data_IF_664291138149
#
_entry.id   IF_664291138149
#
_cell.length_a   1.000
_cell.length_b   1.000
_cell.length_c   1.000
_cell.angle_alpha   90.00
_cell.angle_beta   90.00
_cell.angle_gamma   90.00
#
_symmetry.space_group_name_H-M   'P 1'
#
loop_
_entity.id
_entity.type
_entity.pdbx_description
1 polymer ?
#
# COMPACT_ATOMS: atom_id res chain seq x y z
N UNK A 1 18.17 61.67 33.07
CA UNK A 1 18.80 61.33 31.18
C UNK A 1 19.85 60.38 31.51
N UNK A 2 19.95 58.91 30.96
CA UNK A 2 18.73 58.17 29.69
C UNK A 2 18.98 57.02 30.02
N UNK A 3 17.99 56.59 29.54
CA UNK A 3 17.72 54.83 29.73
C UNK A 3 18.07 54.15 28.38
N UNK A 4 19.02 53.09 28.34
CA UNK A 4 19.58 52.50 27.26
C UNK A 4 18.29 51.60 26.88
N UNK A 5 17.88 51.66 25.34
CA UNK A 5 17.13 51.27 24.68
C UNK A 5 17.48 49.55 24.69
N UNK A 6 15.89 49.09 24.72
CA UNK A 6 16.08 47.97 24.09
C UNK A 6 15.24 47.75 22.73
N UNK A 7 15.53 46.34 22.00
CA UNK A 7 15.40 46.36 20.54
C UNK A 7 17.05 45.86 19.97
N UNK A 8 17.54 44.71 19.54
CA UNK A 8 17.27 44.02 17.82
C UNK A 8 17.87 42.56 18.62
N UNK A 9 16.91 42.03 18.31
CA UNK A 9 17.37 40.23 18.43
C UNK A 9 16.63 39.54 17.23
N UNK A 10 17.29 40.03 16.00
CA UNK A 10 16.37 39.38 14.79
C UNK A 10 17.61 37.98 14.89
N UNK A 11 17.43 37.08 15.31
CA UNK A 11 18.07 36.12 14.86
C UNK A 11 17.41 34.92 13.57
N UNK A 12 18.54 35.84 12.62
CA UNK A 12 18.17 34.96 10.87
C UNK A 12 18.42 33.61 11.43
N UNK A 13 17.33 33.00 11.01
CA UNK A 13 17.31 31.57 10.94
C UNK A 13 17.73 31.31 9.26
N UNK A 14 19.17 30.42 9.31
CA UNK A 14 19.69 30.13 8.15
C UNK A 14 18.82 28.59 7.62
N UNK A 15 18.21 28.88 6.91
CA UNK A 15 16.92 27.86 5.79
C UNK A 15 18.16 27.08 5.18
N UNK A 16 18.54 25.56 6.39
CA UNK A 16 19.54 24.79 5.55
C UNK A 16 18.82 24.27 4.15
N UNK A 17 19.35 23.83 3.44
CA UNK A 17 18.61 23.40 2.46
C UNK A 17 18.42 21.70 2.32
N UNK A 18 17.15 21.16 2.55
CA UNK A 18 16.53 20.33 2.69
C UNK A 18 16.83 18.96 1.85
N UNK A 19 16.37 17.62 2.55
CA UNK A 19 16.42 16.54 1.39
C UNK A 19 16.02 16.93 0.06
N UNK A 20 16.61 16.27 -0.75
CA UNK A 20 16.24 16.41 -2.45
C UNK A 20 14.90 16.09 -2.51
N UNK A 21 14.69 16.75 -3.12
CA UNK A 21 13.18 17.51 -3.68
C UNK A 21 12.32 15.52 -3.88
N UNK A 22 11.38 15.08 -3.65
CA UNK A 22 10.32 13.88 -3.94
C UNK A 22 10.13 14.27 -5.37
N UNK A 23 10.01 12.93 -6.39
CA UNK A 23 9.09 12.96 -7.69
C UNK A 23 7.95 13.40 -7.91
N UNK A 24 8.54 14.02 -9.29
CA UNK A 24 7.08 14.96 -9.70
C UNK A 24 5.32 14.63 -9.17
N UNK A 25 5.02 15.21 -8.30
CA UNK A 25 3.39 14.92 -7.66
C UNK A 25 2.74 14.47 -8.93
N UNK A 26 2.14 13.45 -8.73
CA UNK A 26 0.76 13.56 -9.67
C UNK A 26 -0.41 14.15 -9.07
N UNK A 27 -1.35 14.36 -9.76
CA UNK A 27 -3.22 14.89 -9.26
C UNK A 27 -3.60 13.65 -9.01
N UNK A 28 -4.74 14.24 -8.12
CA UNK A 28 -5.59 12.90 -7.53
C UNK A 28 -7.16 13.24 -7.49
N UNK A 29 -7.65 12.45 -7.76
CA UNK A 29 -9.39 12.46 -6.80
C UNK A 29 -9.30 11.94 -5.11
N UNK A 30 -9.93 12.59 -4.35
CA UNK A 30 -10.07 11.69 -2.93
C UNK A 30 -11.39 11.90 -3.04
N UNK A 31 -11.93 10.57 -2.01
CA UNK A 31 -13.45 10.82 -1.66
C UNK A 31 -13.28 11.17 -0.41
N UNK A 32 -14.22 12.59 -0.28
CA UNK A 32 -14.33 13.74 0.93
C UNK A 32 -15.78 13.37 1.61
N UNK A 33 -16.95 12.57 0.99
CA UNK A 33 -17.77 12.01 1.25
C UNK A 33 -18.31 11.13 0.80
N UNK A 34 -19.15 10.24 1.42
CA UNK A 34 -19.90 8.83 1.15
C UNK A 34 -18.99 7.53 1.33
N UNK A 35 -19.23 6.70 0.79
CA UNK A 35 -18.59 5.50 0.78
C UNK A 35 -17.27 5.00 0.52
N UNK A 36 -16.58 4.54 1.05
CA UNK A 36 -15.26 4.98 1.04
C UNK A 36 -14.67 6.21 1.06
N UNK A 37 -14.56 7.47 2.05
CA UNK A 37 -14.46 8.74 2.54
C UNK A 37 -12.45 8.12 2.83
N UNK A 38 -11.94 9.34 1.74
CA UNK A 38 -10.48 9.22 2.58
C UNK A 38 -9.66 7.99 1.27
N UNK A 39 -10.36 7.63 0.61
CA UNK A 39 -9.99 6.67 -0.53
C UNK A 39 -9.82 8.13 -1.90
N UNK A 40 -8.43 7.41 -2.16
CA UNK A 40 -7.81 8.60 -3.40
C UNK A 40 -7.12 7.23 -4.36
N UNK A 41 -7.35 8.24 -5.81
CA UNK A 41 -6.50 7.72 -6.22
C UNK A 41 -6.16 8.56 -7.46
N UNK A 42 -4.57 8.77 -7.35
CA UNK A 42 -3.41 9.36 -8.53
C UNK A 42 -4.15 9.19 -10.19
N UNK A 43 -3.93 10.17 -10.66
CA UNK A 43 -4.42 10.19 -12.11
C UNK A 43 -2.74 10.28 -12.91
N UNK A 44 -2.97 8.96 -13.39
CA UNK A 44 -1.71 8.44 -13.98
C UNK A 44 -2.10 9.07 -15.54
N UNK A 45 -0.47 8.08 -16.57
CA UNK A 45 -1.13 8.55 -17.90
C UNK A 45 -2.20 7.52 -18.90
N UNK A 46 -2.86 6.77 -18.09
CA UNK A 46 -3.61 6.13 -18.58
C UNK A 46 -5.19 6.92 -17.77
N UNK A 47 -6.38 6.80 -18.15
CA UNK A 47 -7.75 7.27 -17.91
C UNK A 47 -7.85 6.36 -16.20
N UNK A 48 -8.13 7.13 -15.35
CA UNK A 48 -8.30 6.85 -13.92
C UNK A 48 -10.15 6.76 -13.84
N UNK A 49 -10.52 5.44 -14.02
CA UNK A 49 -11.68 5.10 -13.91
C UNK A 49 -12.37 4.58 -12.53
N UNK A 50 -13.75 5.52 -12.04
CA UNK A 50 -13.94 5.46 -10.87
C UNK A 50 -15.44 4.92 -11.21
N UNK A 51 -15.88 4.05 -9.92
CA UNK A 51 -17.08 3.29 -10.23
C UNK A 51 -16.91 1.71 -9.06
N UNK A 52 -17.87 1.24 -8.81
CA UNK A 52 -18.76 0.09 -8.51
C UNK A 52 -17.94 -1.31 -8.91
N UNK A 53 -17.14 -1.25 -9.53
CA UNK A 53 -16.23 -2.37 -9.83
C UNK A 53 -15.31 -3.14 -9.53
N UNK A 54 -14.78 -3.66 -8.93
CA UNK A 54 -13.60 -4.00 -7.85
C UNK A 54 -12.48 -3.77 -8.97
N UNK A 55 -12.42 -3.49 -10.60
CA UNK A 55 -11.89 -3.49 -11.31
C UNK A 55 -11.90 -2.04 -11.76
N UNK A 56 -12.60 -1.03 -11.06
CA UNK A 56 -12.07 0.19 -11.31
C UNK A 56 -10.84 0.95 -10.77
N UNK A 57 -10.12 1.72 -10.93
CA UNK A 57 -8.70 2.71 -9.97
C UNK A 57 -9.30 2.91 -8.87
N UNK A 58 -10.67 3.57 -8.64
CA UNK A 58 -11.16 4.35 -7.44
C UNK A 58 -12.48 3.34 -7.23
N UNK A 59 -12.24 2.42 -6.66
CA UNK A 59 -13.53 1.41 -6.37
C UNK A 59 -14.57 1.78 -5.14
N UNK A 60 -15.89 2.50 -5.63
CA UNK A 60 -16.52 2.67 -4.29
C UNK A 60 -17.76 2.20 -4.65
N UNK A 61 -18.11 0.97 -3.10
CA UNK A 61 -19.05 0.19 -3.19
C UNK A 61 -20.35 0.29 -3.26
N UNK A 62 -20.73 1.57 -3.39
CA UNK A 62 -22.32 1.89 -3.38
C UNK A 62 -22.84 1.31 -4.31
N UNK A 63 -24.63 1.03 -4.01
CA UNK A 63 -25.31 1.06 -5.32
C UNK A 63 -25.85 1.87 -5.93
N UNK A 64 -25.75 3.20 -5.68
CA UNK A 64 -25.61 4.79 -6.55
C UNK A 64 -24.86 4.70 -7.44
N UNK A 65 -23.38 3.93 -7.16
CA UNK A 65 -22.41 4.19 -7.88
C UNK A 65 -22.59 3.02 -9.59
N UNK A 66 -22.55 3.60 -10.90
CA UNK A 66 -22.53 2.50 -11.85
C UNK A 66 -20.91 1.50 -12.04
N UNK A 67 -21.11 0.64 -11.94
CA UNK A 67 -19.97 -0.55 -12.16
C UNK A 67 -18.25 0.07 -12.75
N UNK A 68 -18.48 1.12 -13.79
CA UNK A 68 -17.71 2.33 -14.39
C UNK A 68 -18.64 3.74 -14.07
N UNK A 69 -18.09 4.15 -13.68
CA UNK A 69 -19.11 5.36 -13.68
C UNK A 69 -18.70 6.78 -13.99
N UNK A 70 -17.12 6.99 -13.94
CA UNK A 70 -16.49 8.07 -14.63
C UNK A 70 -15.43 7.76 -15.01
N UNK A 71 -14.70 8.45 -15.84
CA UNK A 71 -13.18 8.56 -16.01
C UNK A 71 -12.34 9.79 -16.02
N UNK A 72 -11.46 10.11 -15.42
CA UNK A 72 -10.57 11.71 -15.32
C UNK A 72 -9.35 10.66 -16.06
N UNK A 73 -8.95 11.86 -17.11
CA UNK A 73 -7.31 11.99 -17.53
C UNK A 73 -6.71 12.98 -17.66
N UNK A 74 -5.59 12.70 -17.92
CA UNK A 74 -4.96 14.35 -18.53
C UNK A 74 -5.15 14.27 -19.78
N UNK A 75 -4.88 15.46 -20.50
CA UNK A 75 -5.08 15.60 -22.14
C UNK A 75 -4.42 17.24 -22.32
N UNK A 76 -3.55 17.47 -23.09
CA UNK A 76 -2.86 18.85 -23.65
C UNK A 76 -3.06 19.93 -22.46
N UNK A 77 -2.38 19.02 -21.55
CA UNK A 77 -2.33 19.94 -20.07
C UNK A 77 -3.50 20.42 -19.30
N UNK A 78 -4.41 19.54 -20.00
CA UNK A 78 -5.49 20.06 -19.22
C UNK A 78 -6.29 18.78 -17.81
N UNK A 79 -6.89 18.36 -16.87
CA UNK A 79 -7.69 17.41 -16.37
C UNK A 79 -8.79 17.34 -17.04
N UNK A 80 -9.58 16.52 -17.56
CA UNK A 80 -10.69 15.97 -17.83
C UNK A 80 -11.41 14.81 -17.51
N UNK A 81 -12.85 15.20 -17.30
CA UNK A 81 -13.58 13.80 -16.73
C UNK A 81 -14.55 13.98 -17.62
N UNK A 82 -14.62 12.66 -17.82
CA UNK A 82 -16.34 12.09 -18.16
C UNK A 82 -17.12 11.09 -17.85
N UNK A 83 -18.72 11.15 -18.25
CA UNK A 83 -19.49 10.28 -17.87
C UNK A 83 -19.64 8.99 -18.46
N UNK A 84 -19.28 7.97 -17.56
CA UNK A 84 -19.43 6.70 -18.49
C UNK A 84 -21.00 6.29 -19.35
N UNK A 85 -21.96 7.04 -19.47
CA UNK A 85 -23.10 6.19 -18.93
C UNK A 85 -23.69 6.23 -17.69
N UNK A 86 -23.29 6.83 -16.96
CA UNK A 86 -24.01 6.44 -15.28
C UNK A 86 -25.37 6.60 -15.30
N UNK A 87 -25.86 5.95 -14.13
CA UNK A 87 -27.39 5.93 -13.98
C UNK A 87 -27.92 6.93 -13.58
N UNK A 88 -26.81 7.46 -12.26
CA UNK A 88 -26.94 8.40 -11.75
C UNK A 88 -26.32 10.01 -11.64
N UNK A 89 -25.65 10.18 -13.54
CA UNK A 89 -24.93 10.95 -13.87
C UNK A 89 -23.97 11.94 -13.21
N UNK A 90 -23.03 11.54 -13.68
CA UNK A 90 -21.71 12.23 -13.14
C UNK A 90 -22.24 13.96 -13.09
N UNK A 91 -21.71 14.49 -11.40
CA UNK A 91 -21.76 15.78 -11.82
C UNK A 91 -20.40 16.39 -11.09
N UNK A 92 -20.07 17.81 -11.79
CA UNK A 92 -19.00 18.59 -11.61
C UNK A 92 -19.48 20.09 -10.85
N UNK A 93 -19.11 20.30 -10.00
CA UNK A 93 -20.03 21.19 -8.81
C UNK A 93 -21.18 21.54 -9.15
N UNK A 94 -21.72 20.39 -8.98
CA UNK A 94 -23.32 20.51 -9.20
C UNK A 94 -23.94 20.35 -10.24
N UNK A 95 -23.39 20.57 -11.45
CA UNK A 95 -23.88 19.99 -12.43
C UNK A 95 -23.49 18.86 -13.44
N UNK A 96 -24.46 18.61 -13.95
CA UNK A 96 -24.37 17.65 -15.05
C UNK A 96 -23.27 17.60 -15.54
N UNK A 97 -22.27 16.25 -16.19
CA UNK A 97 -21.67 16.79 -17.26
C UNK A 97 -21.62 15.38 -18.44
N UNK A 98 -21.61 15.47 -19.88
CA UNK A 98 -21.14 14.21 -20.54
C UNK A 98 -19.17 14.31 -20.01
N UNK A 99 -18.77 15.61 -20.86
CA UNK A 99 -17.33 16.07 -20.33
C UNK A 99 -16.98 17.04 -19.91
N UNK A 100 -15.88 17.47 -19.36
CA UNK A 100 -15.78 18.52 -18.50
C UNK A 100 -14.36 18.42 -18.15
N UNK A 101 -13.55 20.27 -18.53
CA UNK A 101 -12.57 20.43 -17.89
C UNK A 101 -12.27 20.12 -15.95
N UNK A 102 -11.34 20.08 -15.14
CA UNK A 102 -11.55 19.63 -13.40
C UNK A 102 -10.45 20.66 -13.69
N UNK A 103 -10.81 21.39 -12.72
CA UNK A 103 -9.55 22.23 -11.97
C UNK A 103 -9.65 22.65 -10.37
N UNK A 104 -8.62 22.52 -9.78
CA UNK A 104 -8.05 22.30 -8.32
C UNK A 104 -9.51 22.58 -7.46
N UNK A 105 -9.71 21.79 -6.61
CA UNK A 105 -10.83 22.20 -5.55
C UNK A 105 -12.11 21.55 -6.14
N UNK A 106 -12.29 21.18 -7.48
CA UNK A 106 -13.31 20.78 -7.80
C UNK A 106 -14.38 19.66 -7.14
N UNK A 107 -15.27 20.12 -7.51
CA UNK A 107 -16.21 18.31 -6.32
C UNK A 107 -16.88 17.62 -7.41
N UNK A 108 -16.81 16.25 -7.42
CA UNK A 108 -17.24 15.31 -8.46
C UNK A 108 -18.33 14.52 -7.71
N UNK A 109 -19.76 14.75 -8.08
CA UNK A 109 -20.34 13.66 -7.45
C UNK A 109 -20.24 12.30 -8.06
N UNK A 110 -20.12 11.36 -7.79
CA UNK A 110 -20.94 9.90 -7.90
C UNK A 110 -22.51 9.26 -7.58
N UNK A 111 -22.87 9.22 -7.86
CA UNK A 111 -24.28 8.32 -6.62
C UNK A 111 -24.48 9.18 -5.83
N UNK A 112 -23.81 8.64 -4.56
CA UNK A 112 -24.36 9.63 -2.62
C UNK A 112 -22.58 9.63 -2.73
N UNK A 113 -21.69 9.62 -3.35
CA UNK A 113 -19.97 9.94 -2.95
C UNK A 113 -19.90 11.35 -3.70
N UNK A 114 -18.84 12.19 -2.94
CA UNK A 114 -18.43 13.53 -3.19
C UNK A 114 -16.97 13.06 -3.27
N UNK A 115 -15.94 13.03 -4.47
CA UNK A 115 -15.12 13.48 -4.73
C UNK A 115 -14.16 14.85 -4.81
N UNK A 116 -13.01 15.02 -4.23
CA UNK A 116 -12.62 16.70 -4.52
C UNK A 116 -11.39 15.92 -5.85
N UNK A 117 -11.33 16.96 -6.33
CA UNK A 117 -10.27 16.74 -7.46
C UNK A 117 -9.26 17.84 -7.15
N UNK A 118 -7.92 17.13 -6.96
CA UNK A 118 -6.88 17.69 -5.88
C UNK A 118 -5.44 17.67 -7.47
N UNK A 119 -5.23 18.97 -7.54
CA UNK A 119 -4.40 19.09 -8.56
C UNK A 119 -2.61 19.26 -8.33
N UNK A 120 -1.94 18.91 -9.12
CA UNK A 120 -0.55 18.86 -8.64
C UNK A 120 -0.27 20.21 -7.83
N UNK A 121 -0.57 21.24 -8.01
CA UNK A 121 0.37 22.37 -7.58
C UNK A 121 -0.48 23.12 -6.04
N UNK A 122 -1.55 21.91 -5.71
CA UNK A 122 -2.29 22.45 -4.81
C UNK A 122 -1.38 22.20 -3.16
N UNK A 123 -1.08 22.76 -1.91
CA UNK A 123 -0.53 22.60 -0.91
C UNK A 123 -1.37 21.72 0.13
N UNK A 124 -3.12 21.30 -0.38
CA UNK A 124 -3.69 20.56 0.03
C UNK A 124 -3.62 19.26 -0.46
N UNK A 125 -2.98 18.81 -1.72
CA UNK A 125 -2.68 18.06 -2.43
C UNK A 125 -1.36 17.19 -0.81
N UNK A 126 -0.59 18.13 -0.57
CA UNK A 126 0.61 17.50 0.08
C UNK A 126 -0.04 17.03 1.73
N UNK A 127 -0.77 17.80 2.12
CA UNK A 127 -1.57 16.80 3.53
C UNK A 127 -2.76 16.03 3.39
N UNK A 128 -3.29 16.15 2.16
CA UNK A 128 -4.01 14.41 1.55
C UNK A 128 -3.30 13.14 1.57
N UNK A 129 -1.98 13.63 0.73
CA UNK A 129 -0.91 13.14 0.61
C UNK A 129 -0.07 11.97 1.99
N UNK A 130 0.25 13.20 3.07
CA UNK A 130 0.94 12.87 4.10
C UNK A 130 -0.40 11.90 4.93
N UNK A 131 -1.53 12.73 4.75
CA UNK A 131 -2.88 11.63 5.58
C UNK A 131 -3.07 10.39 5.46
N UNK A 132 -2.87 10.51 3.75
CA UNK A 132 -2.82 9.02 3.05
C UNK A 132 -1.38 8.34 3.16
N UNK A 133 -0.40 8.15 3.41
CA UNK A 133 0.65 7.83 3.47
C UNK A 133 0.64 7.38 5.18
N UNK A 134 0.48 8.42 5.94
CA UNK A 134 -0.01 7.65 7.45
C UNK A 134 -1.03 7.12 7.30
N UNK A 135 -2.25 6.73 6.67
CA UNK A 135 -2.98 5.93 6.87
C UNK A 135 -3.23 4.89 5.86
N UNK A 136 -2.42 4.87 4.89
CA UNK A 136 -2.06 3.75 4.23
C UNK A 136 -0.81 2.73 4.30
N UNK A 137 0.16 3.68 5.03
CA UNK A 137 2.01 2.79 4.70
C UNK A 137 2.16 2.80 6.52
N UNK A 138 2.72 1.45 6.71
CA UNK A 138 3.53 1.47 8.18
C UNK A 138 4.62 2.50 8.39
N UNK A 139 4.44 3.41 9.34
CA UNK A 139 5.72 4.16 9.76
C UNK A 139 7.04 3.81 9.76
N UNK A 140 7.10 2.67 10.23
CA UNK A 140 8.42 1.97 10.66
C UNK A 140 9.30 1.38 9.43
N UNK A 141 8.43 0.54 8.25
CA UNK A 141 8.48 0.07 7.06
C UNK A 141 8.78 0.56 6.05
N UNK A 142 8.03 1.41 5.38
CA UNK A 142 7.37 2.25 4.99
C UNK A 142 6.69 1.16 3.75
N UNK A 143 6.14 -0.10 4.34
CA UNK A 143 5.19 -1.20 3.53
C UNK A 143 3.78 -0.64 3.54
N UNK A 144 2.69 -1.05 2.82
CA UNK A 144 1.52 -1.31 3.09
C UNK A 144 1.14 -1.61 4.57
N UNK A 145 0.27 -1.06 5.12
CA UNK A 145 0.01 -0.89 6.40
C UNK A 145 -1.19 -2.49 6.40
N UNK A 146 -1.46 -3.19 7.74
CA UNK A 146 -2.45 -4.13 7.30
C UNK A 146 -3.70 -3.70 6.77
N UNK A 147 -4.52 -2.65 6.73
CA UNK A 147 -5.34 -2.20 6.62
C UNK A 147 -5.07 -2.15 4.83
N UNK A 148 -4.59 -1.49 4.52
CA UNK A 148 -4.15 -1.40 2.90
C UNK A 148 -3.97 -2.57 2.58
N UNK A 149 -2.81 -3.42 2.95
CA UNK A 149 -2.61 -4.17 2.18
C UNK A 149 -3.86 -5.46 1.73
N UNK A 150 -4.98 -5.74 2.92
CA UNK A 150 -5.92 -6.36 2.80
C UNK A 150 -6.66 -5.96 1.41
N UNK A 151 -6.98 -4.33 1.36
CA UNK A 151 -7.66 -3.72 0.09
C UNK A 151 -7.03 -4.10 -0.75
N UNK A 152 -6.16 -4.21 -0.96
CA UNK A 152 -4.83 -4.42 -2.15
C UNK A 152 -4.98 -6.13 -2.45
N UNK A 153 -4.87 -6.82 -1.18
CA UNK A 153 -5.19 -7.81 -1.84
C UNK A 153 -6.41 -8.96 -2.48
N UNK A 154 -7.77 -7.99 -1.68
CA UNK A 154 -8.99 -8.24 -2.45
C UNK A 154 -8.98 -7.77 -3.81
N UNK A 155 -8.48 -6.75 -4.43
CA UNK A 155 -8.40 -5.89 -5.57
C UNK A 155 -7.97 -7.14 -6.57
N UNK A 156 -6.35 -7.99 -6.12
CA UNK A 156 -5.70 -8.64 -7.14
C UNK A 156 -6.43 -10.20 -6.96
N UNK A 157 -6.97 -10.21 -5.83
CA UNK A 157 -7.54 -11.91 -5.97
C UNK A 157 -9.46 -11.32 -6.80
N UNK A 158 -9.56 -10.28 -6.72
CA UNK A 158 -10.58 -10.26 -8.01
C UNK A 158 -10.18 -10.22 -9.91
N UNK A 159 -8.96 -9.68 -9.52
CA UNK A 159 -8.17 -9.46 -11.31
C UNK A 159 -7.52 -11.17 -11.13
N UNK A 160 -7.00 -11.67 -10.62
CA UNK A 160 -6.88 -13.17 -10.47
C UNK A 160 -7.91 -13.98 -10.81
N UNK A 161 -8.95 -13.77 -10.47
CA UNK A 161 -9.89 -14.54 -10.65
C UNK A 161 -10.66 -14.35 -12.96
N UNK A 162 -11.19 -12.79 -12.64
CA UNK A 162 -11.35 -12.58 -13.68
C UNK A 162 -10.44 -12.73 -14.80
N UNK A 163 -9.13 -12.85 -14.78
CA UNK A 163 -8.11 -13.18 -15.90
C UNK A 163 -7.61 -14.67 -15.92
N UNK A 164 -7.75 -15.26 -15.32
CA UNK A 164 -7.86 -16.72 -14.54
C UNK A 164 -6.33 -16.99 -14.04
N UNK A 165 -5.49 -15.99 -13.95
CA UNK A 165 -3.87 -15.71 -13.75
C UNK A 165 -3.95 -16.59 -11.99
N UNK A 166 -2.61 -16.96 -11.96
CA UNK A 166 -2.55 -17.14 -10.89
C UNK A 166 -1.68 -16.04 -10.17
N UNK A 167 -2.12 -16.70 -8.77
CA UNK A 167 -2.07 -15.55 -7.42
C UNK A 167 -1.75 -16.28 -6.54
N UNK A 168 -0.39 -16.04 -5.69
CA UNK A 168 0.09 -16.32 -4.24
C UNK A 168 0.06 -15.76 -3.42
N UNK A 169 -0.05 -16.03 -2.30
CA UNK A 169 0.15 -15.32 -0.83
C UNK A 169 1.41 -15.93 -0.01
N UNK A 170 2.68 -15.38 0.18
CA UNK A 170 3.18 -15.57 1.35
C UNK A 170 3.26 -14.85 2.54
N UNK A 171 2.87 -15.23 3.42
CA UNK A 171 3.22 -14.59 5.09
C UNK A 171 4.68 -15.14 6.09
N UNK A 172 5.36 -14.03 5.97
CA UNK A 172 6.68 -14.10 6.90
C UNK A 172 6.37 -13.58 8.26
N UNK A 173 7.29 -14.24 9.32
CA UNK A 173 7.60 -14.17 10.33
C UNK A 173 9.04 -13.79 10.78
N UNK A 174 9.62 -12.88 11.79
CA UNK A 174 11.02 -12.71 11.97
C UNK A 174 11.02 -13.65 13.52
N UNK A 175 11.89 -14.67 13.00
CA UNK A 175 11.63 -15.88 14.14
C UNK A 175 12.47 -15.46 15.39
N UNK A 176 11.97 -15.91 16.66
CA UNK A 176 12.68 -14.98 17.94
C UNK A 176 12.37 -13.90 17.98
N UNK A 177 11.30 -12.86 17.29
CA UNK A 177 11.33 -11.43 17.67
C UNK A 177 11.40 -11.41 18.96
N UNK A 178 10.40 -11.96 20.07
CA UNK A 178 10.58 -11.38 21.35
C UNK A 178 11.96 -11.67 21.75
N UNK A 179 12.23 -12.28 21.84
CA UNK A 179 14.11 -12.74 22.36
C UNK A 179 15.13 -11.61 21.92
N UNK A 180 15.00 -10.69 20.79
CA UNK A 180 15.31 -10.04 20.13
C UNK A 180 14.99 -8.61 21.20
N UNK A 181 14.10 -8.34 20.95
CA UNK A 181 13.03 -7.29 21.70
C UNK A 181 13.91 -7.13 23.50
N UNK A 182 13.70 -8.62 23.51
CA UNK A 182 14.03 -8.53 25.26
C UNK A 182 15.37 -8.12 25.18
N UNK A 183 16.54 -8.60 24.65
CA UNK A 183 17.62 -8.48 24.46
C UNK A 183 18.29 -7.17 24.48
N UNK A 184 17.63 -6.79 23.10
CA UNK A 184 18.17 -4.96 22.59
C UNK A 184 17.56 -3.90 22.97
N UNK A 185 15.97 -4.46 23.91
CA UNK A 185 15.01 -3.44 23.48
C UNK A 185 14.22 -3.05 22.13
N UNK A 186 12.87 -2.67 22.31
CA UNK A 186 12.14 -2.16 20.58
C UNK A 186 12.84 -1.47 20.30
N UNK A 187 13.77 -0.51 20.65
CA UNK A 187 14.85 0.29 19.39
C UNK A 187 15.49 -1.12 18.12
N UNK A 188 16.08 -1.81 19.30
CA UNK A 188 16.87 -3.19 18.57
C UNK A 188 15.99 -3.89 17.62
N UNK A 189 14.62 -4.05 17.83
CA UNK A 189 13.49 -4.50 17.48
C UNK A 189 13.17 -3.76 16.04
N UNK A 190 13.05 -2.77 16.14
CA UNK A 190 13.03 -1.98 15.42
C UNK A 190 13.87 -1.80 14.16
N UNK A 191 15.23 -1.51 14.59
CA UNK A 191 15.92 -1.80 13.60
C UNK A 191 16.26 -3.42 12.53
N UNK A 192 15.74 -3.86 13.16
CA UNK A 192 15.31 -5.52 13.08
C UNK A 192 14.24 -5.45 11.75
N UNK A 193 13.50 -4.82 12.20
CA UNK A 193 12.01 -4.90 11.20
C UNK A 193 12.43 -3.99 9.85
N UNK A 194 13.84 -2.89 10.40
CA UNK A 194 13.66 -2.30 8.87
C UNK A 194 14.62 -2.83 8.36
N UNK A 195 15.44 -3.50 8.68
CA UNK A 195 16.64 -4.77 7.75
C UNK A 195 15.23 -5.49 7.32
N UNK A 196 14.83 -6.16 7.57
CA UNK A 196 13.90 -7.00 7.22
C UNK A 196 12.74 -6.66 5.92
N UNK A 197 12.94 -5.07 6.00
CA UNK A 197 11.94 -4.26 5.21
C UNK A 197 13.03 -4.08 4.11
N UNK A 198 13.75 -3.77 4.50
CA UNK A 198 15.11 -3.39 3.23
C UNK A 198 15.29 -4.84 2.23
N UNK A 199 15.52 -5.72 3.22
CA UNK A 199 16.24 -7.29 2.27
C UNK A 199 14.42 -7.57 1.44
N UNK A 200 13.52 -7.38 2.05
CA UNK A 200 12.06 -7.88 0.77
C UNK A 200 12.09 -7.00 -0.68
N UNK A 201 12.11 -5.52 0.31
CA UNK A 201 12.32 -4.99 -0.87
C UNK A 201 13.03 -4.61 -2.08
N UNK A 202 14.22 -5.24 -1.91
CA UNK A 202 15.07 -5.34 -3.00
C UNK A 202 15.06 -6.48 -3.59
N UNK A 203 14.03 -7.35 -3.42
CA UNK A 203 13.81 -8.86 -4.29
C UNK A 203 12.55 -8.80 -4.47
N UNK A 204 11.44 -7.76 -4.33
CA UNK A 204 9.90 -7.07 -4.77
C UNK A 204 10.55 -6.86 -6.35
N UNK A 205 9.18 -7.13 -7.15
CA UNK A 205 9.49 -6.45 -8.73
C UNK A 205 8.30 -5.57 -8.28
N UNK A 206 8.14 -4.84 -9.62
CA UNK A 206 7.16 -3.49 -9.33
C UNK A 206 5.61 -4.30 -9.45
N UNK A 207 5.01 -5.18 -9.68
CA UNK A 207 3.49 -5.71 -9.66
C UNK A 207 3.59 -6.40 -8.79
N UNK A 208 4.18 -6.66 -7.29
CA UNK A 208 4.41 -7.14 -6.23
C UNK A 208 3.92 -6.33 -5.72
N UNK A 209 2.79 -6.56 -4.70
CA UNK A 209 2.29 -6.13 -3.03
C UNK A 209 2.82 -6.46 -2.00
N UNK A 210 3.34 -5.69 -1.20
CA UNK A 210 3.95 -5.98 0.20
C UNK A 210 3.15 -5.30 1.25
N UNK A 211 3.21 -5.99 2.37
CA UNK A 211 2.52 -4.98 3.30
C UNK A 211 2.94 -5.68 4.84
N UNK A 212 3.23 -5.05 5.95
CA UNK A 212 3.06 -5.06 7.34
C UNK A 212 1.53 -5.46 7.92
N UNK A 213 1.88 -6.38 8.31
CA UNK A 213 0.49 -7.06 8.28
C UNK A 213 0.20 -7.48 10.11
N UNK A 214 1.20 -7.69 11.03
CA UNK A 214 1.21 -7.75 12.25
C UNK A 214 2.41 -6.94 13.05
N UNK A 215 2.98 -7.18 13.67
CA UNK A 215 4.01 -6.41 15.04
C UNK A 215 5.62 -6.86 14.53
N UNK A 216 5.45 -8.43 14.00
CA UNK A 216 6.94 -8.78 13.20
C UNK A 216 6.60 -9.50 12.02
N UNK A 217 5.01 -9.60 11.55
CA UNK A 217 4.46 -10.65 9.83
C UNK A 217 4.37 -8.94 9.08
N UNK A 218 5.05 -9.86 7.72
CA UNK A 218 4.98 -9.62 7.02
C UNK A 218 3.82 -10.20 5.49
N UNK A 219 3.52 -9.76 4.65
CA UNK A 219 2.45 -10.69 3.70
C UNK A 219 3.31 -10.15 2.23
N UNK A 220 3.58 -11.39 1.40
CA UNK A 220 3.42 -10.55 -0.30
C UNK A 220 2.39 -11.33 -1.23
N UNK A 221 2.06 -10.42 -1.87
CA UNK A 221 0.76 -11.34 -3.18
C UNK A 221 2.62 -11.56 -4.43
N UNK A 222 2.38 -12.27 -5.03
CA UNK A 222 2.96 -12.59 -5.59
C UNK A 222 1.74 -12.53 -7.25
N UNK A 223 1.43 -11.87 -7.82
CA UNK A 223 0.43 -11.97 -9.04
C UNK A 223 1.06 -12.42 -10.24
N UNK A 224 0.18 -13.42 -10.75
CA UNK A 224 1.19 -13.74 -12.56
C UNK A 224 2.29 -14.73 -11.82
N UNK A 225 2.57 -15.65 -11.01
CA UNK A 225 3.51 -16.43 -10.49
C UNK A 225 2.97 -17.42 -10.47
N UNK A 226 3.98 -18.58 -11.41
CA UNK A 226 3.91 -19.84 -10.63
C UNK A 226 4.22 -20.80 -9.72
N UNK A 227 3.35 -21.22 -8.79
CA UNK A 227 3.79 -21.91 -7.36
C UNK A 227 5.24 -22.43 -7.58
N UNK A 228 5.89 -22.94 -8.69
CA UNK A 228 7.44 -23.43 -8.15
C UNK A 228 8.23 -22.00 -8.53
N UNK A 229 7.88 -21.22 -9.14
CA UNK A 229 8.25 -19.48 -9.02
C UNK A 229 8.50 -19.26 -7.99
N UNK A 230 7.20 -18.81 -7.01
CA UNK A 230 7.22 -18.03 -5.59
C UNK A 230 7.38 -19.41 -4.36
N UNK A 231 7.97 -20.35 -4.39
CA UNK A 231 8.56 -21.44 -3.98
C UNK A 231 10.20 -20.65 -4.13
N UNK A 232 10.89 -20.69 -5.08
CA UNK A 232 12.09 -20.51 -5.38
C UNK A 232 12.17 -19.30 -4.64
N UNK A 233 11.42 -18.17 -4.79
CA UNK A 233 11.49 -16.64 -4.38
C UNK A 233 11.44 -16.40 -3.17
N UNK A 234 10.83 -17.65 -2.36
CA UNK A 234 10.09 -17.50 -1.15
C UNK A 234 11.48 -18.17 -0.72
N UNK A 235 12.22 -18.92 -1.26
CA UNK A 235 13.41 -19.63 -0.38
C UNK A 235 14.73 -18.32 -0.48
N UNK A 236 14.58 -18.28 -1.77
CA UNK A 236 15.62 -16.92 -2.14
C UNK A 236 15.74 -15.93 -0.83
N UNK A 237 14.56 -15.19 -0.53
CA UNK A 237 14.17 -14.50 0.50
C UNK A 237 14.72 -15.23 1.59
N UNK A 238 14.71 -16.04 2.15
CA UNK A 238 14.37 -16.73 3.87
C UNK A 238 16.17 -17.16 3.91
N UNK A 239 16.70 -17.58 2.80
CA UNK A 239 18.19 -17.50 2.80
C UNK A 239 18.85 -16.15 2.33
N UNK A 240 18.37 -15.21 2.19
CA UNK A 240 19.20 -13.71 1.87
C UNK A 240 18.90 -13.24 3.43
N UNK A 241 17.57 -13.47 3.74
CA UNK A 241 17.55 -12.90 5.72
C UNK A 241 18.47 -13.58 6.19
N UNK A 242 18.37 -15.12 6.27
CA UNK A 242 19.44 -15.94 7.11
C UNK A 242 21.02 -15.90 7.07
N UNK A 243 21.59 -15.26 5.88
CA UNK A 243 23.18 -14.33 5.66
C UNK A 243 23.15 -13.37 5.85
N UNK A 244 22.07 -12.75 6.26
CA UNK A 244 22.62 -11.02 6.30
C UNK A 244 22.96 -10.81 8.44
N UNK A 245 23.88 -10.03 8.23
CA UNK A 245 23.68 -9.49 9.42
C UNK A 245 23.15 -8.16 10.19
N UNK A 246 22.74 -8.08 11.49
CA UNK A 246 22.48 -6.56 11.42
C UNK A 246 23.17 -6.07 12.66
N UNK A 247 23.31 -4.91 12.53
CA UNK A 247 23.99 -4.46 14.13
C UNK A 247 22.93 -3.51 14.45
N UNK A 248 22.50 -3.78 15.72
CA UNK A 248 21.98 -3.47 16.70
C UNK A 248 22.65 -2.71 17.68
N UNK A 249 23.12 -1.57 18.17
CA UNK A 249 24.21 -0.81 18.62
C UNK A 249 25.38 -1.50 18.26
N UNK A 250 26.57 -2.12 19.67
CA UNK A 250 27.85 -2.79 19.30
C UNK A 250 27.62 -4.02 18.53
N UNK A 251 26.45 -4.23 18.89
CA UNK A 251 26.49 -6.07 18.41
C UNK A 251 25.93 -6.19 17.30
N UNK A 252 26.57 -7.43 16.42
CA UNK A 252 25.87 -7.72 14.73
C UNK A 252 25.57 -9.01 15.35
N UNK A 253 24.41 -9.45 14.92
CA UNK A 253 23.52 -10.42 14.65
C UNK A 253 22.91 -10.93 13.55
N UNK A 254 22.47 -12.48 13.45
CA UNK A 254 21.99 -12.91 11.96
C UNK A 254 20.36 -13.00 12.78
N UNK A 255 19.75 -13.36 12.12
CA UNK A 255 17.96 -13.83 12.29
C UNK A 255 18.10 -14.14 10.74
N UNK A 256 16.70 -15.09 11.34
CA UNK A 256 16.07 -15.93 10.53
C UNK A 256 14.38 -15.55 10.74
N UNK A 257 13.61 -16.43 9.26
CA UNK A 257 12.23 -15.93 9.16
C UNK A 257 11.78 -17.32 8.73
N UNK A 258 10.20 -17.05 9.23
CA UNK A 258 9.38 -18.64 8.68
C UNK A 258 8.47 -17.61 7.76
N UNK A 259 8.65 -18.44 6.98
CA UNK A 259 7.48 -18.16 5.23
C UNK A 259 6.40 -19.37 5.42
N UNK A 260 5.15 -19.20 5.41
CA UNK A 260 4.10 -19.91 5.45
C UNK A 260 3.16 -19.23 4.05
N UNK A 261 3.08 -20.12 2.52
CA UNK A 261 2.85 -19.99 0.98
C UNK A 261 1.59 -20.48 0.94
N UNK A 262 0.63 -19.99 0.40
CA UNK A 262 -0.84 -20.16 -0.15
C UNK A 262 -0.85 -19.78 -1.65
N UNK A 263 -1.43 -20.80 -2.05
CA UNK A 263 -2.15 -20.31 -3.75
C UNK A 263 -3.52 -20.18 -3.99
N UNK A 264 -3.65 -18.87 -4.39
CA UNK A 264 -5.39 -18.99 -4.83
C UNK A 264 -5.86 -20.07 -5.94
N UNK A 265 -7.01 -20.33 -5.77
CA UNK A 265 -7.58 -21.69 -6.35
C UNK A 265 -8.51 -22.29 -5.98
N UNK A 266 -9.21 -23.83 -5.72
CA UNK A 266 -10.42 -24.26 -4.84
C UNK A 266 -10.39 -24.36 -4.06
N UNK A 267 -9.36 -24.81 -3.35
CA UNK A 267 -8.98 -24.82 -1.92
C UNK A 267 -9.04 -23.58 -1.05
N UNK A 268 -8.48 -22.91 -2.04
CA UNK A 268 -8.54 -21.41 -1.05
C UNK A 268 -9.15 -20.13 -1.99
N UNK A 269 -10.28 -20.08 -2.39
CA UNK A 269 -11.01 -19.21 -3.42
C UNK A 269 -11.30 -17.67 -2.99
N UNK A 270 -11.33 -17.35 -1.55
CA UNK A 270 -10.84 -16.01 -1.12
C UNK A 270 -9.98 -15.97 -0.11
N UNK A 271 -10.17 -14.89 -0.28
CA UNK A 271 -9.31 -13.56 0.72
C UNK A 271 -9.12 -14.52 2.00
N UNK A 272 -10.22 -14.60 2.85
CA UNK A 272 -10.58 -15.42 3.97
C UNK A 272 -9.51 -16.81 3.94
N UNK A 273 -9.97 -17.49 3.16
CA UNK A 273 -9.37 -19.29 3.25
C UNK A 273 -7.96 -18.96 2.72
N UNK A 274 -7.51 -18.37 1.83
CA UNK A 274 -6.10 -17.72 1.54
C UNK A 274 -4.95 -17.40 2.62
N UNK A 275 -5.80 -16.33 3.48
CA UNK A 275 -4.82 -15.90 4.40
C UNK A 275 -4.57 -17.09 5.23
N UNK A 276 -5.72 -17.36 5.61
CA UNK A 276 -5.46 -18.97 6.51
C UNK A 276 -5.06 -19.98 6.15
N UNK A 277 -4.84 -20.16 4.93
CA UNK A 277 -3.95 -21.61 4.62
C UNK A 277 -2.55 -20.93 4.71
N UNK A 278 -2.12 -19.59 4.01
CA UNK A 278 -0.85 -19.22 4.56
C UNK A 278 -0.25 -19.15 5.87
N UNK A 279 -1.20 -18.72 7.21
CA UNK A 279 -0.87 -18.60 8.27
C UNK A 279 -0.59 -20.13 9.21
N UNK A 280 -1.44 -21.17 8.13
CA UNK A 280 -1.12 -22.26 8.70
C UNK A 280 -0.37 -22.93 8.75
N UNK A 281 0.52 -22.94 7.21
CA UNK A 281 1.77 -22.86 6.55
C UNK A 281 2.52 -22.68 7.26
N UNK A 282 2.65 -21.31 7.59
CA UNK A 282 3.37 -20.75 8.68
C UNK A 282 3.60 -21.15 10.05
N UNK A 283 2.49 -21.67 10.65
CA UNK A 283 2.61 -22.58 11.77
C UNK A 283 3.68 -23.08 11.88
N UNK A 284 2.84 -24.21 10.44
CA UNK A 284 4.27 -25.73 10.64
C UNK A 284 5.55 -24.99 9.91
N UNK A 285 5.78 -24.01 9.59
CA UNK A 285 7.68 -23.61 9.66
C UNK A 285 7.88 -23.41 10.76
N UNK A 286 7.02 -23.00 11.68
CA UNK A 286 7.20 -22.13 13.18
C UNK A 286 8.04 -23.85 14.31
N UNK A 287 6.57 -24.62 13.63
CA UNK A 287 6.50 -25.37 14.87
C UNK A 287 7.78 -26.92 14.05
N UNK A 288 7.53 -27.31 12.70
CA UNK A 288 8.84 -27.93 12.11
C UNK A 288 10.33 -27.34 12.03
N UNK A 289 10.62 -26.27 13.35
CA UNK A 289 12.02 -26.11 13.17
C UNK A 289 12.39 -24.42 12.85
N UNK A 290 11.50 -23.72 12.30
CA UNK A 290 12.15 -22.55 11.81
C UNK A 290 12.70 -22.05 10.54
N UNK A 291 12.87 -21.28 10.64
CA UNK A 291 14.35 -20.72 9.25
C UNK A 291 13.18 -21.48 7.80
N UNK A 292 12.74 -21.44 7.79
CA UNK A 292 11.74 -22.40 6.36
C UNK A 292 10.97 -22.21 5.78
N UNK A 293 10.88 -22.31 4.54
CA UNK A 293 9.08 -22.12 4.09
C UNK A 293 8.10 -23.74 4.52
N UNK A 294 7.18 -23.28 4.20
CA UNK A 294 6.28 -24.21 3.93
C UNK A 294 5.24 -23.74 3.13
N UNK A 295 3.99 -24.85 2.30
CA UNK A 295 3.54 -24.30 1.37
C UNK A 295 2.39 -24.95 1.73
N UNK A 296 1.08 -24.46 1.95
CA UNK A 296 -0.42 -25.28 2.35
C UNK A 296 -0.74 -26.28 0.65
N UNK A 297 -1.12 -27.13 1.62
CA UNK A 297 -1.36 -28.58 0.72
C UNK A 297 -0.24 -29.36 0.35
N UNK A 298 0.96 -29.00 0.94
CA UNK A 298 2.76 -29.60 0.75
C UNK A 298 2.18 -30.55 2.22
N UNK A 299 2.03 -31.74 2.31
CA UNK A 299 2.25 -32.43 3.23
C UNK A 299 0.91 -33.06 4.21
N UNK A 300 -0.16 -33.30 3.51
CA UNK A 300 -1.02 -34.41 4.04
C UNK A 300 -0.61 -35.76 3.46
#
# INVERSE_FOLDING_TARGET
MTAPTDRDTTQRTQISPGPDAPAPHSACVVVIHGEGLGKRADISTDPLVVGRSHEADLYIPHPSVSRQHCAVWHEHGRYRIRDLGSTNRTRVNERVIDVSDLADGDHVTVGESILKFISHASVEARYHEEVHQLASHDSLTDFSNRRHFLELLEKEIARAEHQRRALSLAILDVDHFKRINDRHGHPGGDVVLRQIAALVRSQLRADELVGRIGGEEFAIVYPDADPAAVRIRCEALRETVARSSVSVGDSAMQMTVSIGIAHLGPACPDRSSLMRAADAALYRAKETGRNRICVAGDGD
#
